data_IF_112624937430
#
_entry.id   IF_112624937430
#
_cell.length_a   1.000
_cell.length_b   1.000
_cell.length_c   1.000
_cell.angle_alpha   90.00
_cell.angle_beta   90.00
_cell.angle_gamma   90.00
#
_symmetry.space_group_name_H-M   'P 1'
#
loop_
_entity.id
_entity.type
_entity.pdbx_description
1 polymer ?
#
# COMPACT_ATOMS: atom_id res chain seq x y z
N UNK A 1 4.63 20.08 -6.32
CA UNK A 1 5.38 19.16 -7.25
C UNK A 1 6.96 19.88 -7.84
N UNK A 2 7.56 18.36 -7.71
CA UNK A 2 8.98 18.56 -8.07
C UNK A 2 9.62 18.03 -9.55
N UNK A 3 11.09 17.98 -9.98
CA UNK A 3 11.37 17.25 -10.78
C UNK A 3 12.54 16.40 -9.80
N UNK A 4 12.17 14.70 -10.62
CA UNK A 4 12.43 13.93 -10.19
C UNK A 4 13.47 13.60 -9.96
N UNK A 5 14.74 13.20 -9.06
CA UNK A 5 16.04 12.59 -9.40
C UNK A 5 15.92 11.18 -9.82
N UNK A 6 16.35 10.80 -10.91
CA UNK A 6 16.30 9.78 -11.20
C UNK A 6 17.96 8.77 -11.06
N UNK A 7 17.65 7.70 -10.04
CA UNK A 7 19.00 6.94 -9.22
C UNK A 7 19.55 5.59 -10.57
N UNK A 8 20.47 5.38 -10.09
CA UNK A 8 21.00 4.15 -10.87
C UNK A 8 21.07 3.06 -9.73
N UNK A 9 20.96 3.44 -8.21
CA UNK A 9 21.11 2.57 -7.20
C UNK A 9 19.49 1.83 -7.59
N UNK A 10 19.74 0.07 -7.86
CA UNK A 10 18.27 -0.48 -8.34
C UNK A 10 17.43 -0.46 -6.59
N UNK A 11 16.10 -0.51 -6.85
CA UNK A 11 15.10 -0.22 -5.95
C UNK A 11 14.90 0.93 -5.02
N UNK A 12 15.85 1.99 -5.60
CA UNK A 12 15.79 3.20 -4.50
C UNK A 12 14.53 3.58 -5.09
N UNK A 13 14.12 4.48 -3.40
CA UNK A 13 12.98 5.16 -3.73
C UNK A 13 13.15 5.89 -2.80
N UNK A 14 12.83 7.32 -2.51
CA UNK A 14 12.96 8.38 -1.23
C UNK A 14 12.10 9.48 -1.87
N UNK A 15 11.08 9.71 -1.11
CA UNK A 15 9.64 10.39 -1.63
C UNK A 15 9.60 11.51 0.04
N UNK A 16 9.86 13.04 -0.30
CA UNK A 16 9.53 13.84 0.84
C UNK A 16 8.40 14.57 0.02
N UNK A 17 7.38 14.87 1.26
CA UNK A 17 5.84 16.06 0.99
C UNK A 17 5.33 15.31 -0.27
N UNK A 18 5.19 13.57 -0.48
CA UNK A 18 4.49 13.35 -1.41
C UNK A 18 2.97 13.63 -0.91
N UNK A 19 1.87 13.39 -2.26
CA UNK A 19 0.55 13.46 -2.10
C UNK A 19 0.47 12.97 -3.42
N UNK A 20 -1.16 12.52 -4.06
CA UNK A 20 -1.80 11.72 -4.58
C UNK A 20 -2.01 13.18 -6.07
N UNK A 21 -1.72 12.80 -6.81
CA UNK A 21 -1.81 13.85 -8.03
C UNK A 21 -3.32 14.15 -8.08
N UNK A 22 -3.76 12.98 -8.13
CA UNK A 22 -5.44 12.60 -8.54
C UNK A 22 -6.05 13.59 -7.82
N UNK A 23 -5.75 13.35 -6.31
CA UNK A 23 -6.52 14.49 -4.94
C UNK A 23 -6.29 15.81 -5.69
N UNK A 24 -5.45 16.28 -5.79
CA UNK A 24 -4.53 17.64 -6.27
C UNK A 24 -5.71 17.96 -7.38
N UNK A 25 -5.54 17.87 -8.55
CA UNK A 25 -6.99 17.99 -9.37
C UNK A 25 -7.94 18.20 -9.17
N UNK A 26 -8.40 17.69 -8.04
CA UNK A 26 -9.92 17.96 -7.66
C UNK A 26 -9.92 19.13 -6.67
N UNK A 27 -8.94 19.91 -6.47
CA UNK A 27 -8.76 21.17 -6.05
C UNK A 27 -8.88 22.26 -7.05
N UNK A 28 -8.12 21.70 -8.13
CA UNK A 28 -8.18 22.87 -9.34
C UNK A 28 -10.04 23.08 -9.83
N UNK A 29 -10.30 22.04 -9.92
CA UNK A 29 -11.91 22.14 -10.01
C UNK A 29 -12.72 22.25 -9.12
N UNK A 30 -11.90 23.10 -7.97
CA UNK A 30 -13.10 23.86 -6.80
C UNK A 30 -13.51 22.79 -5.39
N UNK A 31 -12.75 21.71 -5.54
CA UNK A 31 -13.63 21.00 -4.07
C UNK A 31 -12.46 21.62 -2.97
N UNK A 32 -13.38 21.76 -2.10
CA UNK A 32 -12.30 21.89 -0.65
C UNK A 32 -11.68 20.69 0.05
N UNK A 33 -10.88 20.68 0.01
CA UNK A 33 -10.01 19.04 0.27
C UNK A 33 -8.22 19.90 0.61
N UNK A 34 -8.21 19.15 2.00
CA UNK A 34 -6.87 19.35 2.68
C UNK A 34 -5.87 18.50 2.13
N UNK A 35 -5.11 18.90 0.83
CA UNK A 35 -3.74 17.86 0.77
C UNK A 35 -2.61 17.14 1.73
N UNK A 36 -2.62 16.47 2.59
CA UNK A 36 -1.96 15.34 3.20
C UNK A 36 -0.87 15.12 2.37
N UNK A 37 0.23 15.69 2.52
CA UNK A 37 2.18 15.38 2.59
C UNK A 37 2.81 14.51 3.22
N UNK A 38 3.26 13.23 2.24
CA UNK A 38 3.86 12.05 3.67
C UNK A 38 5.06 11.82 3.07
N UNK A 39 6.03 10.91 3.83
CA UNK A 39 6.92 10.70 3.82
C UNK A 39 6.98 9.02 3.52
N UNK A 40 7.70 8.55 2.88
CA UNK A 40 7.92 7.39 2.60
C UNK A 40 9.72 7.30 1.72
N UNK A 41 9.63 5.86 1.86
CA UNK A 41 11.24 5.99 1.54
C UNK A 41 11.17 4.17 1.53
N UNK A 42 11.71 3.23 0.48
CA UNK A 42 11.90 1.88 0.66
C UNK A 42 13.48 1.49 1.16
N UNK A 43 13.85 0.84 1.47
CA UNK A 43 15.34 -0.08 2.00
C UNK A 43 15.22 -1.69 2.01
N UNK A 44 16.06 -2.12 2.46
CA UNK A 44 16.19 -3.79 2.68
C UNK A 44 14.97 -4.02 4.33
N UNK A 45 15.46 -3.39 5.33
CA UNK A 45 14.66 -3.22 6.15
C UNK A 45 12.82 -2.50 5.77
N UNK A 46 12.84 -1.72 4.99
CA UNK A 46 11.53 -1.49 4.79
C UNK A 46 11.00 -1.88 3.05
N UNK A 47 11.19 -2.77 2.46
CA UNK A 47 10.73 -3.66 1.36
C UNK A 47 9.75 -4.08 0.89
N UNK A 48 8.66 -3.93 1.81
CA UNK A 48 7.40 -4.53 1.63
C UNK A 48 6.56 -3.60 2.97
N UNK A 49 5.26 -2.95 2.24
CA UNK A 49 4.69 -2.10 3.75
C UNK A 49 3.22 -2.89 3.40
N UNK A 50 3.27 -3.06 4.57
CA UNK A 50 2.05 -3.56 5.08
C UNK A 50 0.91 -2.59 5.69
N UNK A 51 0.61 -2.05 5.26
CA UNK A 51 -0.44 -0.15 5.16
C UNK A 51 -1.93 -0.80 5.88
N UNK A 52 -1.90 -0.20 7.20
CA UNK A 52 -3.36 -0.76 7.87
C UNK A 52 -3.46 0.88 8.06
N UNK A 53 -5.34 0.96 8.41
CA UNK A 53 -5.71 1.84 9.37
C UNK A 53 -7.38 1.80 8.91
N UNK A 54 -7.60 3.39 9.55
CA UNK A 54 -9.28 3.04 9.60
C UNK A 54 -9.84 3.34 7.65
N UNK A 55 -11.36 2.96 7.42
CA UNK A 55 -11.63 3.03 6.41
C UNK A 55 -11.49 4.60 5.92
N UNK A 56 -11.36 5.02 4.51
CA UNK A 56 -11.34 6.69 4.53
C UNK A 56 -10.12 7.05 4.92
N UNK A 57 -8.99 5.92 5.64
CA UNK A 57 -7.96 6.75 6.05
C UNK A 57 -7.01 7.56 5.42
N UNK A 58 -6.77 7.32 3.69
CA UNK A 58 -6.13 7.66 3.26
C UNK A 58 -5.12 6.60 2.33
N UNK A 59 -5.37 5.11 2.92
CA UNK A 59 -4.72 4.29 2.26
C UNK A 59 -4.44 4.09 0.59
N UNK A 60 -5.55 3.58 0.28
CA UNK A 60 -5.34 3.57 -1.14
C UNK A 60 -5.03 5.13 -1.92
N UNK A 61 -5.45 5.97 -1.06
CA UNK A 61 -4.39 7.36 -1.76
C UNK A 61 -3.46 7.71 -1.94
N UNK A 62 -2.32 7.43 -0.92
CA UNK A 62 -0.96 6.83 -0.74
C UNK A 62 -0.28 5.73 -1.68
N UNK A 63 -1.21 4.56 -1.48
CA UNK A 63 -0.67 3.60 -2.56
C UNK A 63 -0.76 3.85 -3.84
N UNK A 64 -1.72 4.72 -4.19
CA UNK A 64 -1.93 5.25 -5.49
C UNK A 64 -0.82 6.29 -6.17
N UNK A 65 -0.63 7.68 -5.07
CA UNK A 65 0.26 8.19 -5.35
C UNK A 65 1.24 7.59 -5.64
N UNK A 66 2.28 7.03 -4.65
CA UNK A 66 3.38 5.70 -4.96
C UNK A 66 3.44 5.73 -6.86
N UNK A 67 2.43 4.72 -6.78
CA UNK A 67 2.83 4.16 -8.09
C UNK A 67 2.40 5.91 -9.78
N UNK A 68 1.22 6.78 -9.06
CA UNK A 68 1.71 7.70 -9.80
C UNK A 68 3.33 8.31 -10.09
N UNK A 69 4.02 8.58 -8.95
CA UNK A 69 5.06 8.92 -8.88
C UNK A 69 5.89 8.30 -9.84
N UNK A 70 6.29 7.25 -9.84
CA UNK A 70 6.46 6.03 -10.89
C UNK A 70 6.54 6.55 -12.05
N UNK A 71 5.44 6.36 -12.67
CA UNK A 71 4.98 6.53 -13.52
C UNK A 71 5.39 8.30 -14.64
N UNK A 72 5.08 8.94 -13.83
CA UNK A 72 5.04 10.39 -14.01
C UNK A 72 6.56 10.82 -14.57
N UNK A 73 7.27 9.89 -13.07
CA UNK A 73 9.16 10.17 -13.06
C UNK A 73 9.95 9.38 -14.01
N UNK A 74 9.75 8.19 -14.49
CA UNK A 74 9.96 7.03 -15.90
C UNK A 74 9.52 8.02 -16.97
N UNK A 75 8.14 8.80 -17.64
CA UNK A 75 8.64 9.13 -18.30
C UNK A 75 8.62 11.12 -18.50
N UNK A 76 9.60 11.71 -17.74
CA UNK A 76 10.02 12.51 -17.73
C UNK A 76 9.52 13.67 -16.95
N UNK A 77 8.44 13.42 -16.69
CA UNK A 77 7.57 14.49 -15.91
C UNK A 77 7.71 14.76 -14.52
N UNK A 78 7.62 15.68 -13.91
CA UNK A 78 7.14 15.90 -12.60
C UNK A 78 6.54 15.34 -12.11
N UNK A 79 6.71 15.34 -10.51
CA UNK A 79 6.41 14.33 -9.63
C UNK A 79 5.19 14.94 -8.87
N UNK A 80 4.33 14.84 -8.07
CA UNK A 80 3.52 15.20 -6.91
C UNK A 80 4.79 15.21 -5.83
N UNK A 81 5.37 16.15 -5.46
CA UNK A 81 6.10 15.89 -4.15
C UNK A 81 6.62 17.29 -3.48
N UNK A 82 7.85 17.43 -2.51
CA UNK A 82 8.64 18.60 -2.52
C UNK A 82 10.63 18.15 -3.11
N UNK A 83 10.40 16.89 -2.80
CA UNK A 83 11.76 16.13 -3.43
C UNK A 83 11.85 14.53 -3.20
N UNK A 84 11.63 13.59 -4.46
CA UNK A 84 11.26 12.77 -4.98
C UNK A 84 12.77 12.30 -5.76
N UNK A 85 13.61 11.13 -5.63
CA UNK A 85 14.57 10.64 -5.86
C UNK A 85 14.16 8.96 -6.24
N UNK A 86 13.84 8.14 -7.23
CA UNK A 86 13.91 7.30 -7.37
C UNK A 86 15.26 5.87 -8.59
N UNK A 87 14.79 5.02 -8.40
CA UNK A 87 15.44 4.18 -9.44
C UNK A 87 14.17 3.45 -10.51
N UNK A 88 14.47 4.22 -11.49
CA UNK A 88 12.94 3.44 -12.23
C UNK A 88 12.83 1.38 -12.33
N UNK A 89 11.48 1.60 -11.86
CA UNK A 89 11.40 -0.02 -11.79
C UNK A 89 10.90 -0.51 -13.63
N UNK A 90 11.14 -1.68 -13.30
CA UNK A 90 10.97 -2.67 -14.57
C UNK A 90 9.73 -2.54 -14.82
N UNK A 91 8.84 -3.20 -14.28
CA UNK A 91 7.65 -3.13 -14.36
C UNK A 91 6.95 -2.20 -13.06
N UNK A 92 5.27 -2.04 -13.06
CA UNK A 92 4.60 -1.69 -12.14
C UNK A 92 3.56 -2.53 -12.31
N UNK A 93 2.97 -3.23 -11.23
CA UNK A 93 1.82 -4.69 -11.20
C UNK A 93 1.26 -3.63 -10.09
N UNK A 94 -0.36 -3.48 -10.14
CA UNK A 94 -1.55 -3.13 -9.22
C UNK A 94 -2.53 -4.19 -9.18
N UNK A 95 -2.74 -4.81 -8.12
CA UNK A 95 -4.45 -5.38 -7.77
C UNK A 95 -5.13 -4.37 -7.06
N UNK A 96 -5.73 -3.49 -7.66
CA UNK A 96 -6.83 -2.68 -6.99
C UNK A 96 -8.37 -3.66 -7.19
N UNK A 97 -9.11 -4.28 -6.59
CA UNK A 97 -10.73 -4.59 -6.68
C UNK A 97 -11.07 -3.96 -7.71
N UNK A 98 -11.99 -4.80 -8.61
CA UNK A 98 -12.79 -4.27 -9.55
C UNK A 98 -14.06 -4.00 -8.90
N UNK A 99 -14.73 -2.86 -9.35
CA UNK A 99 -16.48 -2.81 -9.33
C UNK A 99 -17.06 -4.38 -9.59
N UNK A 100 -18.34 -5.19 -8.76
CA UNK A 100 -19.04 -6.34 -8.90
C UNK A 100 -19.27 -6.92 -10.14
N UNK A 101 -19.21 -5.97 -11.18
CA UNK A 101 -19.68 -6.03 -12.48
C UNK A 101 -19.70 -7.27 -13.33
N UNK A 102 -18.26 -7.89 -13.12
CA UNK A 102 -17.43 -8.31 -14.02
C UNK A 102 -17.02 -10.34 -13.81
N UNK A 103 -17.28 -10.85 -12.57
CA UNK A 103 -16.97 -11.95 -12.21
C UNK A 103 -18.16 -12.99 -12.55
N UNK A 104 -17.72 -13.48 -14.16
CA UNK A 104 -18.67 -14.37 -14.23
C UNK A 104 -18.50 -16.15 -13.95
N UNK A 105 -17.43 -16.58 -14.13
CA UNK A 105 -16.86 -17.69 -14.32
C UNK A 105 -15.88 -18.33 -13.29
N UNK A 106 -15.21 -17.61 -12.80
CA UNK A 106 -14.22 -18.75 -11.67
C UNK A 106 -14.69 -18.02 -10.09
N UNK A 107 -15.38 -16.93 -9.73
CA UNK A 107 -15.70 -16.57 -8.40
C UNK A 107 -14.12 -15.52 -8.13
N UNK A 108 -14.47 -14.45 -7.20
CA UNK A 108 -13.73 -13.70 -6.92
C UNK A 108 -12.68 -14.35 -6.63
N UNK A 109 -12.10 -15.21 -5.74
CA UNK A 109 -11.41 -15.39 -5.10
C UNK A 109 -10.25 -16.39 -6.27
N UNK A 110 -10.57 -17.10 -7.26
CA UNK A 110 -10.43 -17.76 -8.19
C UNK A 110 -9.57 -16.83 -9.22
N UNK A 111 -10.18 -15.60 -9.63
CA UNK A 111 -9.71 -14.41 -10.38
C UNK A 111 -8.33 -13.75 -9.99
N UNK A 112 -8.57 -13.38 -8.11
CA UNK A 112 -7.56 -12.55 -7.70
C UNK A 112 -6.47 -13.75 -7.81
N UNK A 113 -6.47 -14.72 -7.52
CA UNK A 113 -5.72 -16.07 -7.28
C UNK A 113 -4.83 -16.47 -8.94
N UNK A 114 -5.43 -15.97 -9.87
CA UNK A 114 -5.17 -15.88 -11.16
C UNK A 114 -4.35 -15.00 -11.34
N UNK A 115 -4.51 -13.69 -10.75
CA UNK A 115 -3.98 -12.33 -11.26
C UNK A 115 -2.77 -12.38 -10.15
N UNK A 116 -2.87 -12.95 -8.92
CA UNK A 116 -1.53 -13.20 -8.45
C UNK A 116 -0.29 -13.80 -8.98
N UNK A 117 -0.99 -15.24 -9.53
CA UNK A 117 -0.29 -16.23 -10.58
C UNK A 117 0.70 -15.22 -11.36
N UNK A 118 0.30 -14.19 -12.33
CA UNK A 118 0.50 -13.87 -13.34
C UNK A 118 1.70 -12.39 -12.68
N UNK A 119 0.98 -12.31 -11.56
CA UNK A 119 2.01 -10.88 -11.22
C UNK A 119 3.67 -12.19 -10.84
N UNK A 120 3.36 -12.86 -10.00
CA UNK A 120 4.66 -13.67 -9.32
C UNK A 120 5.32 -14.09 -10.39
N UNK A 121 4.65 -14.60 -11.76
CA UNK A 121 5.35 -14.95 -12.88
C UNK A 121 6.28 -14.31 -13.45
N UNK A 122 5.77 -12.68 -13.68
CA UNK A 122 6.79 -12.49 -14.43
C UNK A 122 7.31 -10.64 -13.82
N UNK A 123 6.90 -10.93 -12.05
CA UNK A 123 7.63 -9.73 -12.00
C UNK A 123 9.28 -10.12 -10.98
N UNK A 124 10.13 -8.97 -10.86
CA UNK A 124 11.26 -9.25 -10.53
C UNK A 124 11.51 -8.51 -9.34
N UNK A 125 12.62 -8.50 -8.72
CA UNK A 125 13.01 -7.72 -7.63
C UNK A 125 13.17 -6.34 -8.00
N UNK A 126 13.05 -5.57 -9.15
CA UNK A 126 13.24 -4.26 -9.40
C UNK A 126 11.52 -3.69 -10.16
N UNK A 127 10.57 -4.68 -9.98
CA UNK A 127 9.24 -4.02 -10.33
C UNK A 127 8.66 -3.76 -9.05
N UNK A 128 7.85 -2.59 -9.18
CA UNK A 128 6.88 -2.23 -7.91
C UNK A 128 5.65 -3.22 -7.82
N UNK A 129 5.31 -3.44 -6.66
CA UNK A 129 3.91 -3.99 -6.84
C UNK A 129 2.83 -3.30 -6.23
N UNK A 130 1.62 -3.10 -5.92
CA UNK A 130 1.02 -2.33 -5.21
C UNK A 130 -0.58 -2.99 -5.45
N UNK A 131 -0.68 -3.52 -4.35
CA UNK A 131 -2.24 -4.38 -3.71
C UNK A 131 -3.00 -3.73 -3.07
N UNK A 132 -4.10 -3.76 -3.58
CA UNK A 132 -5.02 -2.85 -2.24
C UNK A 132 -6.61 -3.48 -2.18
N UNK A 133 -6.37 -3.99 -0.75
CA UNK A 133 -7.80 -4.88 -0.54
C UNK A 133 -7.69 -6.21 -0.84
N UNK A 134 -6.58 -6.94 -0.95
CA UNK A 134 -6.38 -7.99 -1.70
C UNK A 134 -7.12 -9.24 -0.82
N UNK A 135 -7.97 -9.78 -1.66
CA UNK A 135 -8.40 -11.21 -0.56
C UNK A 135 -9.61 -10.70 0.60
N UNK A 136 -10.06 -9.56 0.46
CA UNK A 136 -10.95 -8.97 1.24
C UNK A 136 -12.51 -9.50 1.25
N UNK A 137 -12.59 -10.32 0.28
CA UNK A 137 -14.19 -11.00 0.08
C UNK A 137 -14.16 -12.40 0.18
N UNK A 138 -13.04 -13.21 0.60
CA UNK A 138 -13.13 -14.31 0.64
C UNK A 138 -13.25 -14.56 2.53
N UNK A 139 -13.74 -15.81 3.32
CA UNK A 139 -13.50 -16.10 5.02
C UNK A 139 -12.34 -15.06 5.21
N UNK A 140 -12.74 -14.80 6.38
CA UNK A 140 -11.31 -13.76 7.13
C UNK A 140 -9.81 -14.81 7.00
N UNK A 141 -10.39 -15.76 8.18
CA UNK A 141 -9.17 -16.94 7.84
C UNK A 141 -8.03 -17.14 6.74
N UNK A 142 -9.24 -17.47 5.88
CA UNK A 142 -8.50 -17.95 4.18
C UNK A 142 -7.78 -16.53 3.56
N UNK A 143 -8.43 -16.00 3.98
CA UNK A 143 -7.86 -14.35 3.07
C UNK A 143 -6.73 -14.42 3.82
N UNK A 144 -6.46 -13.99 5.54
CA UNK A 144 -4.94 -14.01 6.61
C UNK A 144 -4.65 -14.67 5.83
N UNK A 145 -4.49 -16.39 5.39
CA UNK A 145 -3.22 -17.41 5.14
C UNK A 145 -2.86 -16.87 3.77
N UNK A 146 -3.78 -16.66 2.72
CA UNK A 146 -3.23 -15.97 1.31
C UNK A 146 -2.21 -15.04 1.33
N UNK A 147 -2.84 -13.83 2.01
CA UNK A 147 -2.08 -12.73 2.34
C UNK A 147 -0.68 -12.59 3.28
N UNK A 148 -0.55 -13.68 3.85
CA UNK A 148 0.31 -14.20 4.74
C UNK A 148 1.53 -14.94 3.52
N UNK A 149 0.96 -15.49 2.69
CA UNK A 149 2.01 -16.58 1.86
C UNK A 149 2.61 -15.55 0.42
N UNK A 150 1.35 -14.56 0.56
CA UNK A 150 1.96 -13.51 -0.67
C UNK A 150 2.80 -12.65 -0.02
N UNK A 151 2.75 -11.95 1.31
CA UNK A 151 3.65 -11.03 1.72
C UNK A 151 4.93 -11.70 2.05
N UNK A 152 5.14 -13.08 2.51
CA UNK A 152 6.15 -14.08 2.17
C UNK A 152 6.95 -13.97 1.21
N UNK A 153 5.84 -14.30 -0.17
CA UNK A 153 6.59 -14.34 -1.68
C UNK A 153 6.89 -12.51 -2.25
N UNK A 154 6.41 -11.77 -1.31
CA UNK A 154 6.56 -10.20 -1.74
C UNK A 154 8.31 -10.26 -1.35
N UNK A 155 8.59 -10.48 0.12
CA UNK A 155 9.90 -10.42 1.23
C UNK A 155 10.76 -11.62 0.00
N UNK A 156 10.44 -12.69 -0.25
CA UNK A 156 11.73 -13.08 -0.40
C UNK A 156 11.82 -12.40 -2.28
N UNK A 157 10.99 -12.21 -3.32
CA UNK A 157 11.20 -11.71 -4.16
C UNK A 157 12.45 -10.28 -4.28
N UNK A 158 12.16 -9.14 -3.00
CA UNK A 158 12.88 -8.45 -2.63
C UNK A 158 12.10 -6.92 -3.91
N UNK A 159 11.12 -7.31 -4.34
CA UNK A 159 10.40 -6.18 -5.15
C UNK A 159 9.86 -4.94 -3.83
N UNK A 160 9.82 -3.56 -4.39
CA UNK A 160 9.47 -2.54 -3.79
C UNK A 160 7.97 -2.54 -3.62
N UNK A 161 7.34 -3.18 -2.41
CA UNK A 161 5.55 -3.26 -2.99
C UNK A 161 4.75 -2.60 -1.59
N UNK A 162 3.59 -2.31 -1.75
CA UNK A 162 2.38 -1.91 -0.61
C UNK A 162 1.66 -2.78 -0.23
N UNK A 163 1.21 -3.65 0.57
CA UNK A 163 -0.07 -3.76 0.23
C UNK A 163 -0.95 -2.87 1.37
N UNK A 164 -1.94 -2.67 1.02
CA UNK A 164 -3.14 -1.97 1.97
C UNK A 164 -4.05 -3.00 2.21
N UNK A 165 -4.28 -3.36 3.60
CA UNK A 165 -5.11 -3.98 3.84
C UNK A 165 -5.79 -3.25 5.24
N UNK A 166 -7.17 -3.87 5.54
CA UNK A 166 -7.48 -3.70 7.00
C UNK A 166 -7.61 -4.87 7.79
N UNK A 167 -6.61 -5.97 7.34
CA UNK A 167 -5.94 -7.01 7.99
C UNK A 167 -5.07 -6.92 9.10
N UNK A 168 -5.33 -6.25 10.09
CA UNK A 168 -4.29 -6.05 11.10
C UNK A 168 -3.39 -6.97 11.69
N UNK A 169 -4.08 -8.00 11.61
CA UNK A 169 -3.35 -9.09 12.42
C UNK A 169 -1.93 -9.95 11.34
N UNK A 170 -2.33 -9.62 9.85
CA UNK A 170 -1.04 -9.42 9.13
C UNK A 170 -0.14 -8.61 9.52
N UNK A 171 -0.45 -7.44 10.00
CA UNK A 171 0.97 -6.58 10.32
C UNK A 171 1.25 -6.82 11.75
N UNK A 172 0.13 -7.15 12.30
CA UNK A 172 0.99 -8.14 13.99
C UNK A 172 2.35 -9.20 13.61
N UNK A 173 1.50 -10.10 12.88
CA UNK A 173 2.59 -11.34 12.47
C UNK A 173 3.86 -11.02 11.66
N UNK A 174 4.20 -9.82 11.64
CA UNK A 174 5.16 -9.57 10.40
C UNK A 174 6.76 -10.05 11.02
N UNK A 175 7.13 -9.97 12.15
CA UNK A 175 8.27 -10.42 12.81
C UNK A 175 8.22 -12.20 12.56
N UNK A 176 7.19 -13.25 12.43
CA UNK A 176 7.15 -14.67 12.24
C UNK A 176 7.42 -14.39 10.83
N UNK A 177 7.00 -13.86 9.70
CA UNK A 177 6.81 -13.91 8.19
C UNK A 177 7.94 -13.25 8.13
N UNK A 178 9.16 -12.34 8.63
CA UNK A 178 9.87 -11.95 8.22
C UNK A 178 11.35 -13.16 8.86
N UNK A 179 11.35 -13.63 9.87
CA UNK A 179 12.16 -14.88 10.17
C UNK A 179 11.86 -16.03 9.09
N UNK A 180 10.46 -16.20 9.13
CA UNK A 180 10.20 -17.24 8.24
C UNK A 180 10.70 -17.27 6.77
N UNK A 181 11.12 -16.17 6.38
CA UNK A 181 11.42 -16.17 4.99
C UNK A 181 12.94 -16.01 4.73
N UNK A 182 13.72 -15.52 6.12
CA UNK A 182 15.20 -15.54 5.72
C UNK A 182 15.53 -13.92 5.35
N UNK A 183 17.29 -13.92 4.30
CA UNK A 183 17.25 -12.94 3.65
C UNK A 183 17.52 -11.29 4.21
N UNK A 184 17.82 -10.20 3.75
CA UNK A 184 18.21 -9.04 4.33
C UNK A 184 16.58 -8.61 4.13
N UNK A 185 15.95 -8.50 3.23
CA UNK A 185 14.34 -8.09 2.76
C UNK A 185 13.57 -8.44 4.33
N UNK A 186 12.80 -7.10 4.29
CA UNK A 186 12.02 -7.42 5.09
C UNK A 186 10.42 -6.83 5.04
N UNK A 187 9.30 -6.70 5.47
CA UNK A 187 8.22 -6.29 5.31
C UNK A 187 8.28 -5.10 6.88
N UNK A 188 7.59 -4.43 6.69
CA UNK A 188 7.18 -3.48 7.82
C UNK A 188 5.93 -2.95 7.83
N UNK A 189 5.18 -2.84 9.06
CA UNK A 189 4.16 -2.13 9.38
C UNK A 189 3.60 -0.35 9.19
N UNK A 190 2.88 -0.24 8.19
CA UNK A 190 2.68 1.23 8.55
C UNK A 190 1.25 1.59 8.97
N UNK A 191 0.93 2.44 9.25
CA UNK A 191 -0.59 2.71 9.44
C UNK A 191 -0.70 4.05 8.92
N UNK A 192 -1.77 4.54 9.03
CA UNK A 192 -2.82 5.99 8.67
C UNK A 192 -3.20 5.98 10.05
N UNK A 193 -2.78 7.32 10.55
CA UNK A 193 -3.03 8.08 11.72
C UNK A 193 -4.09 8.76 11.77
N UNK A 194 -5.22 8.75 13.33
CA UNK A 194 -5.82 9.32 13.88
C UNK A 194 -4.90 10.68 14.83
N UNK A 195 -5.43 11.75 14.62
CA UNK A 195 -5.09 13.01 15.76
C UNK A 195 -6.50 13.27 16.48
N UNK A 196 -6.84 13.73 17.37
CA UNK A 196 -7.24 14.05 18.52
C UNK A 196 -8.91 13.73 17.68
N UNK A 197 -9.36 12.21 17.57
CA UNK A 197 -10.17 11.73 17.03
C UNK A 197 -10.56 12.19 15.56
N UNK A 198 -9.49 12.58 14.85
CA UNK A 198 -9.83 13.08 13.27
C UNK A 198 -9.02 12.20 12.41
N UNK A 199 -9.42 11.69 10.89
CA UNK A 199 -8.43 10.93 10.27
C UNK A 199 -6.59 12.08 9.91
N UNK A 200 -5.87 12.17 10.43
CA UNK A 200 -4.40 12.80 10.24
C UNK A 200 -4.55 12.59 8.66
N UNK A 201 -4.36 11.84 8.07
CA UNK A 201 -4.29 10.76 6.82
C UNK A 201 -2.97 10.89 6.36
N UNK A 202 -1.81 11.15 7.29
CA UNK A 202 -0.37 11.08 7.75
C UNK A 202 0.10 9.41 7.97
N UNK A 203 0.97 9.02 6.88
CA UNK A 203 1.10 7.58 7.14
C UNK A 203 2.40 7.35 8.36
N UNK A 204 2.93 6.45 9.12
CA UNK A 204 3.41 6.47 10.09
C UNK A 204 4.18 4.83 9.88
N UNK A 205 5.37 4.89 10.19
CA UNK A 205 5.88 2.94 10.71
C UNK A 205 5.84 2.72 12.04
N UNK A 206 4.47 2.11 12.58
CA UNK A 206 4.09 1.85 13.85
C UNK A 206 3.86 0.31 13.65
N UNK A 207 3.23 -0.55 14.80
CA UNK A 207 2.68 -1.37 14.94
C UNK A 207 0.88 -1.30 14.59
N UNK A 208 0.54 -2.25 14.34
CA UNK A 208 -1.14 -2.22 13.95
C UNK A 208 -1.67 -1.70 14.78
N UNK A 209 -2.96 -0.78 14.85
CA UNK A 209 -3.98 -0.34 15.59
C UNK A 209 -4.54 -0.91 16.13
N UNK A 210 -5.03 -2.37 15.99
CA UNK A 210 -5.91 -2.96 15.86
C UNK A 210 -7.42 -2.56 16.24
N UNK A 211 -8.45 -3.02 16.66
CA UNK A 211 -9.52 -3.85 16.72
C UNK A 211 -10.48 -2.14 17.69
N UNK A 212 -9.65 -0.69 17.95
CA UNK A 212 -10.11 -0.03 18.65
C UNK A 212 -10.83 0.96 18.07
N UNK A 213 -10.88 1.29 16.78
CA UNK A 213 -11.35 1.95 16.17
C UNK A 213 -13.03 1.55 15.75
N UNK A 214 -12.79 0.44 15.08
CA UNK A 214 -14.47 -0.58 14.97
C UNK A 214 -15.17 -0.16 16.78
N UNK A 215 -14.50 -0.55 17.64
CA UNK A 215 -14.79 -0.11 19.35
C UNK A 215 -14.93 1.48 19.20
N UNK A 216 -14.59 2.33 19.37
CA UNK A 216 -14.38 4.03 19.27
C UNK A 216 -16.05 4.27 18.53
N UNK A 217 -16.59 4.10 17.12
CA UNK A 217 -17.56 3.83 16.40
C UNK A 217 -18.55 3.22 17.01
N UNK A 218 -18.84 1.77 17.83
CA UNK A 218 -19.65 1.15 17.90
C UNK A 218 -19.69 2.02 19.28
N UNK A 219 -19.41 2.50 20.05
CA UNK A 219 -19.47 3.43 21.48
C UNK A 219 -19.84 4.81 21.11
N UNK A 220 -19.61 5.36 20.05
CA UNK A 220 -19.97 6.32 19.24
C UNK A 220 -21.61 5.80 18.90
N UNK A 221 -22.19 5.42 18.65
CA UNK A 221 -23.06 4.94 18.18
C UNK A 221 -24.23 4.35 18.69
N UNK A 222 -23.60 3.96 20.24
CA UNK A 222 -24.32 2.85 21.19
C UNK A 222 -24.77 1.60 20.43
N UNK A 223 -23.74 0.98 19.98
CA UNK A 223 -23.95 -0.64 19.74
C UNK A 223 -23.27 -1.26 20.06
N UNK A 224 -23.06 -1.28 21.48
CA UNK A 224 -21.99 -1.72 22.66
C UNK A 224 -23.05 -1.61 23.80
N UNK A 225 -22.83 -3.56 24.15
CA UNK A 225 -23.47 -3.23 25.64
C UNK A 225 -22.12 -2.90 26.71
#
# INVERSE_FOLDING_TARGET
VCKPEILDTPRAFEGHGIYNFKLALQLVDGAELDIVQNELHFSDEHRVYILTGPNRGGKTTITQAVGLIYLLAQNGIYVPGEKVALCPADSLYTHFPADENQTVNLGRLGEESKRFSEIFSAATSRSLILLNESFATTSFTEGLYIAKDITKSLVYLGANAIFNTHMHELAADLDEINRSVGGVNRAASLVTGIDGGRRSYKITLAPPQGLSYAKDIAEKYGVTF
#
